data_IF_593720932336
#
_entry.id   IF_593720932336
#
_cell.length_a   1.000
_cell.length_b   1.000
_cell.length_c   1.000
_cell.angle_alpha   90.00
_cell.angle_beta   90.00
_cell.angle_gamma   90.00
#
_symmetry.space_group_name_H-M   'P 1'
#
loop_
_entity.id
_entity.type
_entity.pdbx_description
1 polymer ?
#
# COMPACT_ATOMS: atom_id res chain seq x y z
N UNK A 1 -12.69 -2.11 11.88
CA UNK A 1 -12.95 -3.91 12.02
C UNK A 1 -14.17 -4.58 12.22
N UNK A 2 -14.92 -3.33 12.96
CA UNK A 2 -16.28 -4.44 13.28
C UNK A 2 -17.36 -4.77 12.68
N UNK A 3 -17.51 -3.85 11.07
CA UNK A 3 -18.23 -4.61 10.30
C UNK A 3 -17.43 -5.82 9.16
N UNK A 4 -16.30 -5.56 8.88
CA UNK A 4 -15.82 -6.59 8.52
C UNK A 4 -14.75 -7.45 9.36
N UNK A 5 -14.86 -8.17 10.00
CA UNK A 5 -13.35 -8.87 11.12
C UNK A 5 -12.24 -9.74 10.26
N UNK A 6 -12.82 -10.25 9.34
CA UNK A 6 -12.00 -11.36 8.60
C UNK A 6 -11.53 -10.46 7.60
N UNK A 7 -11.50 -9.31 6.71
CA UNK A 7 -10.98 -8.27 5.97
C UNK A 7 -9.52 -8.68 6.14
N UNK A 8 -9.37 -9.14 5.15
CA UNK A 8 -7.14 -8.57 4.67
C UNK A 8 -6.91 -7.38 3.86
N UNK A 9 -6.30 -6.20 4.23
CA UNK A 9 -6.05 -5.01 4.04
C UNK A 9 -4.97 -4.97 3.49
N UNK A 10 -3.96 -4.70 2.65
CA UNK A 10 -2.92 -4.27 2.35
C UNK A 10 -2.63 -2.68 2.13
N UNK A 11 -1.84 -2.09 2.67
CA UNK A 11 -0.97 -0.81 2.51
C UNK A 11 0.09 -0.99 1.81
N UNK A 12 0.66 -0.63 0.49
CA UNK A 12 1.20 -0.45 -0.93
C UNK A 12 1.77 0.69 -0.70
N UNK A 13 2.97 0.90 -0.46
CA UNK A 13 3.90 1.46 -0.30
C UNK A 13 4.69 1.54 -1.81
N UNK A 14 5.28 2.61 -2.33
CA UNK A 14 6.33 2.69 -3.36
C UNK A 14 8.09 2.02 -2.82
N UNK A 15 8.30 2.07 -1.95
CA UNK A 15 9.72 1.63 -1.18
C UNK A 15 9.45 1.01 0.33
N UNK A 16 10.35 0.35 0.80
CA UNK A 16 10.53 -0.15 1.80
C UNK A 16 10.32 0.95 3.17
N UNK A 17 12.12 1.83 3.33
CA UNK A 17 11.28 3.20 4.12
C UNK A 17 10.20 3.61 4.25
N UNK A 18 9.02 3.98 3.18
CA UNK A 18 8.00 4.41 3.32
C UNK A 18 7.03 3.11 4.42
N UNK A 19 7.17 2.01 3.58
CA UNK A 19 6.18 1.14 4.09
C UNK A 19 6.51 0.52 5.96
N UNK A 20 7.69 1.26 6.55
CA UNK A 20 8.10 1.33 7.70
C UNK A 20 7.94 2.49 8.11
N UNK A 21 8.17 3.37 7.60
CA UNK A 21 7.04 4.76 7.94
C UNK A 21 5.71 4.55 8.57
N UNK A 22 4.84 4.07 7.68
CA UNK A 22 3.57 3.95 7.54
C UNK A 22 3.32 2.81 8.57
N UNK A 23 3.62 1.93 8.59
CA UNK A 23 3.61 1.09 9.76
C UNK A 23 3.60 1.79 11.48
N UNK A 24 5.02 2.47 11.52
CA UNK A 24 5.54 2.95 12.74
C UNK A 24 3.84 3.90 13.33
N UNK A 25 3.60 4.96 11.91
CA UNK A 25 2.50 5.56 12.47
C UNK A 25 1.24 5.05 12.68
N UNK A 26 0.95 3.76 12.06
CA UNK A 26 -0.25 2.80 11.99
C UNK A 26 -0.58 2.20 13.24
N UNK A 27 1.07 2.02 13.93
CA UNK A 27 0.57 1.57 15.91
C UNK A 27 0.86 2.47 16.07
N UNK A 28 1.47 3.52 16.07
CA UNK A 28 0.98 4.68 17.30
C UNK A 28 -0.17 5.07 16.73
N UNK A 29 -1.34 4.96 16.36
CA UNK A 29 -2.58 5.26 16.02
C UNK A 29 -3.04 4.26 16.56
N UNK A 30 -3.04 2.84 16.76
CA UNK A 30 -3.54 1.59 17.68
C UNK A 30 -4.51 1.03 16.37
N UNK A 31 -3.73 1.06 15.37
CA UNK A 31 -4.89 0.01 14.38
C UNK A 31 -4.65 -1.60 14.38
N UNK A 32 -5.55 -1.96 14.94
CA UNK A 32 -5.87 -3.15 14.77
C UNK A 32 -4.98 -4.11 14.40
N UNK A 33 -4.38 -5.82 14.58
CA UNK A 33 -3.61 -6.50 13.89
C UNK A 33 -2.82 -5.82 12.69
N UNK A 34 -2.46 -4.78 12.86
CA UNK A 34 -1.15 -4.23 12.18
C UNK A 34 -0.02 -5.20 11.69
N UNK A 35 0.65 -4.83 10.41
CA UNK A 35 1.74 -6.26 10.19
C UNK A 35 2.66 -5.53 9.46
N UNK A 36 3.71 -5.48 9.65
CA UNK A 36 4.89 -5.01 8.83
C UNK A 36 5.81 -5.75 8.11
N UNK A 37 5.23 -6.40 6.62
CA UNK A 37 5.99 -7.51 5.83
C UNK A 37 6.91 -7.17 4.72
N UNK A 38 7.84 -6.92 4.84
CA UNK A 38 9.22 -6.90 4.06
C UNK A 38 9.75 -7.80 3.67
N UNK A 39 9.84 -8.63 3.84
CA UNK A 39 10.70 -9.91 3.94
C UNK A 39 12.12 -10.24 4.46
N UNK A 40 12.68 -11.80 4.64
CA UNK A 40 13.76 -11.73 4.91
C UNK A 40 15.06 -11.17 4.08
N UNK A 41 15.88 -10.51 5.19
CA UNK A 41 17.29 -10.20 4.56
C UNK A 41 17.50 -8.52 4.48
N UNK A 42 16.01 -7.78 4.29
CA UNK A 42 16.14 -6.37 4.26
C UNK A 42 16.35 -5.46 5.43
N UNK A 43 17.33 -4.38 5.49
CA UNK A 43 17.87 -3.97 6.72
C UNK A 43 16.49 -3.33 7.55
N UNK A 44 16.28 -3.68 8.77
CA UNK A 44 15.96 -3.49 9.79
C UNK A 44 14.47 -4.40 9.77
N UNK A 45 14.58 -5.22 8.87
CA UNK A 45 13.15 -6.34 9.56
C UNK A 45 13.43 -6.86 10.79
N UNK A 46 12.73 -7.31 11.92
CA UNK A 46 12.99 -8.23 13.45
C UNK A 46 13.33 -9.32 12.74
N UNK A 47 14.55 -9.44 13.45
CA UNK A 47 15.15 -10.68 13.50
C UNK A 47 14.12 -12.19 13.15
N UNK A 48 13.33 -12.44 14.08
CA UNK A 48 12.02 -13.09 13.53
C UNK A 48 11.24 -13.02 12.54
N UNK A 49 11.08 -11.96 11.79
CA UNK A 49 10.56 -11.91 10.25
C UNK A 49 11.44 -13.70 9.31
N UNK A 50 10.28 -14.26 9.38
CA UNK A 50 10.40 -15.29 8.61
C UNK A 50 10.36 -14.96 7.25
N UNK A 51 11.10 -15.35 6.10
CA UNK A 51 11.49 -15.38 4.82
C UNK A 51 9.64 -15.30 3.64
N UNK A 52 8.42 -15.90 4.56
CA UNK A 52 7.36 -15.65 3.90
C UNK A 52 6.54 -15.07 4.96
N UNK A 53 6.57 -13.77 5.18
CA UNK A 53 6.05 -13.32 6.32
C UNK A 53 4.41 -12.58 5.95
N UNK A 54 3.70 -13.08 4.53
CA UNK A 54 2.34 -12.67 4.00
C UNK A 54 1.85 -13.81 4.68
N UNK A 55 0.86 -13.67 5.54
CA UNK A 55 -0.25 -14.39 5.87
C UNK A 55 -1.50 -14.34 5.50
N UNK A 56 -2.29 -14.75 5.07
CA UNK A 56 -3.58 -14.46 4.49
C UNK A 56 -4.72 -14.09 5.49
N UNK A 57 -4.26 -13.83 6.65
CA UNK A 57 -5.05 -13.59 7.77
C UNK A 57 -5.28 -12.41 7.71
N UNK A 58 -6.87 -12.35 8.75
CA UNK A 58 -7.16 -10.83 8.84
C UNK A 58 -6.62 -9.54 9.77
N UNK A 59 -6.81 -8.67 8.91
CA UNK A 59 -5.48 -7.85 9.53
C UNK A 59 -5.06 -6.54 8.32
N UNK A 60 -4.11 -5.67 8.66
CA UNK A 60 -3.43 -4.74 7.83
C UNK A 60 -2.38 -5.04 7.74
N UNK A 61 -1.53 -5.46 6.45
CA UNK A 61 -0.07 -5.51 6.02
C UNK A 61 0.11 -4.48 5.47
N UNK A 62 1.01 -3.90 5.79
CA UNK A 62 2.06 -3.02 4.97
C UNK A 62 3.23 -3.30 4.95
N UNK A 63 3.48 -2.91 3.34
CA UNK A 63 4.08 -3.75 2.71
C UNK A 63 4.76 -2.75 1.48
N UNK A 64 6.03 -3.22 0.44
CA UNK A 64 5.93 -2.20 -0.58
C UNK A 64 5.44 -2.93 -2.07
N UNK A 65 5.20 -2.52 -3.02
CA UNK A 65 4.86 -2.83 -4.33
C UNK A 65 5.36 -4.19 -4.75
N UNK A 66 6.65 -3.80 -4.63
CA UNK A 66 7.64 -4.99 -5.65
C UNK A 66 7.71 -6.09 -4.83
N UNK A 67 6.87 -6.47 -3.68
CA UNK A 67 6.51 -7.51 -3.14
C UNK A 67 5.20 -7.99 -2.76
N UNK A 68 4.20 -7.02 -3.56
CA UNK A 68 2.76 -7.37 -3.80
C UNK A 68 2.42 -8.44 -4.83
N UNK A 69 3.49 -9.16 -6.02
CA UNK A 69 2.90 -9.89 -7.01
C UNK A 69 2.69 -10.90 -6.52
N UNK A 70 1.79 -11.75 -6.95
CA UNK A 70 1.37 -13.04 -6.69
C UNK A 70 0.43 -13.11 -4.97
N UNK A 71 0.33 -11.73 -4.69
CA UNK A 71 -0.76 -11.78 -3.53
C UNK A 71 -1.63 -10.98 -3.88
N UNK A 72 -3.05 -11.63 -3.05
CA UNK A 72 -4.42 -10.81 -3.29
C UNK A 72 -4.67 -10.37 -1.70
N UNK A 73 -5.60 -8.99 -1.60
CA UNK A 73 -6.57 -8.47 -0.25
C UNK A 73 -7.68 -8.23 -0.62
N UNK A 74 -8.67 -8.24 -0.04
CA UNK A 74 -9.70 -7.81 -0.07
C UNK A 74 -9.98 -6.56 -0.60
N UNK A 75 -8.97 -5.60 0.35
CA UNK A 75 -8.87 -4.54 0.03
C UNK A 75 -7.40 -3.54 -0.03
N UNK A 76 -7.57 -3.23 -1.04
CA UNK A 76 -5.76 -2.24 -0.86
C UNK A 76 -5.60 -0.85 -1.22
N UNK A 77 -4.84 -0.44 -0.48
CA UNK A 77 -4.29 1.22 -0.26
C UNK A 77 -3.41 1.34 -0.82
N UNK A 78 -2.82 2.00 -2.29
CA UNK A 78 -1.84 2.53 -2.67
C UNK A 78 -1.21 3.71 -2.25
N UNK A 79 -0.56 3.55 -1.38
CA UNK A 79 0.05 4.79 -0.71
C UNK A 79 0.66 5.88 -1.64
N UNK A 80 0.69 7.80 -1.30
CA UNK A 80 1.54 8.48 -1.90
C UNK A 80 1.68 8.09 -3.49
N UNK A 81 0.72 7.42 -4.31
CA UNK A 81 0.86 7.81 -5.66
C UNK A 81 1.09 9.38 -6.68
N UNK A 82 1.96 9.88 -6.02
CA UNK A 82 2.77 11.65 -6.44
C UNK A 82 3.46 11.25 -7.75
N UNK A 83 3.75 12.27 -8.58
CA UNK A 83 4.68 12.11 -9.61
C UNK A 83 6.07 11.78 -9.17
N UNK A 84 6.42 11.91 -7.59
CA UNK A 84 7.67 11.65 -7.25
C UNK A 84 8.23 9.73 -7.06
N UNK A 85 6.94 9.47 -6.86
CA UNK A 85 6.96 8.39 -6.57
C UNK A 85 6.61 7.43 -7.50
N UNK A 86 5.06 7.77 -8.50
CA UNK A 86 5.42 7.40 -9.69
C UNK A 86 5.22 8.34 -10.98
N UNK A 87 6.48 8.27 -11.39
CA UNK A 87 6.69 9.53 -12.62
C UNK A 87 5.50 8.88 -14.05
N UNK A 88 5.86 9.21 -14.76
CA UNK A 88 5.50 8.66 -15.85
C UNK A 88 6.56 8.27 -17.23
N UNK A 89 7.02 7.09 -16.43
CA UNK A 89 7.65 5.81 -16.76
C UNK A 89 6.90 4.67 -16.58
N UNK A 90 7.23 4.01 -17.83
CA UNK A 90 6.82 2.22 -17.98
C UNK A 90 6.98 1.44 -16.79
N UNK A 91 8.15 1.40 -16.15
CA UNK A 91 8.51 1.13 -14.92
C UNK A 91 7.74 1.65 -13.89
N UNK A 92 7.12 2.79 -13.56
CA UNK A 92 6.71 2.99 -12.54
C UNK A 92 4.94 2.99 -12.76
N UNK A 93 4.37 2.53 -14.34
CA UNK A 93 3.23 2.62 -14.48
C UNK A 93 3.11 0.96 -14.23
N UNK A 94 3.71 0.10 -14.39
CA UNK A 94 3.57 -1.57 -14.43
C UNK A 94 3.58 -1.96 -12.78
N UNK A 95 4.58 -0.85 -12.25
CA UNK A 95 4.25 -0.98 -10.59
C UNK A 95 2.90 -0.82 -9.64
N UNK A 96 2.34 0.71 -10.53
CA UNK A 96 1.32 0.94 -10.18
C UNK A 96 0.47 0.01 -10.50
N UNK A 97 0.01 -0.99 -11.66
CA UNK A 97 -0.62 -1.93 -12.08
C UNK A 97 -1.09 -3.28 -11.52
N UNK A 98 0.24 -3.16 -10.52
CA UNK A 98 0.46 -4.62 -10.29
C UNK A 98 -0.32 -4.39 -8.86
N UNK A 99 -0.08 -3.23 -8.31
CA UNK A 99 -0.36 -2.48 -6.72
C UNK A 99 -1.51 -2.39 -6.66
N UNK A 100 -2.57 -2.01 -7.88
CA UNK A 100 -4.09 -2.11 -8.37
C UNK A 100 -4.45 -3.20 -8.48
N UNK A 101 -3.92 -4.16 -9.08
CA UNK A 101 -5.07 -5.20 -9.64
C UNK A 101 -5.00 -6.30 -8.14
N UNK A 102 -4.10 -6.16 -6.72
CA UNK A 102 -4.14 -6.77 -5.85
C UNK A 102 -5.30 -6.41 -5.01
N UNK A 103 -6.42 -5.55 -5.50
CA UNK A 103 -7.57 -5.58 -4.33
C UNK A 103 -8.87 -6.35 -5.43
N UNK A 104 -9.35 -7.44 -4.46
CA UNK A 104 -9.75 -8.10 -4.67
C UNK A 104 -11.66 -7.46 -4.77
N UNK A 105 -12.03 -6.56 -4.02
CA UNK A 105 -13.10 -5.88 -3.60
C UNK A 105 -13.06 -4.28 -3.51
N UNK A 106 -12.27 -4.01 -2.90
CA UNK A 106 -11.95 -2.13 -2.72
C UNK A 106 -10.55 -1.85 -2.92
N UNK A 107 -10.21 -0.98 -4.46
CA UNK A 107 -8.58 -0.21 -4.02
C UNK A 107 -9.06 1.23 -3.76
N UNK A 108 -8.61 1.76 -2.86
CA UNK A 108 -7.67 3.17 -2.49
C UNK A 108 -6.25 3.82 -2.96
N UNK A 109 -6.88 4.95 -2.99
CA UNK A 109 -5.40 5.40 -4.05
C UNK A 109 -5.13 6.74 -3.27
N UNK A 110 -4.15 6.80 -2.39
CA UNK A 110 -3.82 8.35 -1.68
C UNK A 110 -3.17 8.90 -2.51
N UNK A 111 -2.88 10.16 -2.52
CA UNK A 111 -1.60 11.13 -3.20
C UNK A 111 -1.87 12.28 -2.82
N UNK A 112 -1.14 13.65 -3.06
CA UNK A 112 -0.99 15.14 -2.89
C UNK A 112 -1.42 15.91 -3.28
N UNK A 113 -1.89 17.17 -3.12
CA UNK A 113 -2.56 17.86 -4.14
C UNK A 113 -1.84 18.42 -5.23
N UNK A 114 -0.31 19.05 -4.84
CA UNK A 114 0.39 19.74 -5.55
C UNK A 114 1.20 18.96 -6.51
N UNK A 115 1.48 17.52 -6.48
CA UNK A 115 1.97 16.56 -7.76
C UNK A 115 1.68 15.59 -7.26
N UNK A 116 0.17 14.81 -8.16
CA UNK A 116 -0.33 13.91 -8.30
C UNK A 116 0.48 12.84 -9.20
N UNK A 117 0.47 11.59 -9.45
CA UNK A 117 1.23 11.15 -10.32
C UNK A 117 0.53 11.46 -11.90
N UNK A 118 1.15 11.71 -12.87
CA UNK A 118 0.59 12.02 -14.29
C UNK A 118 -0.22 10.57 -14.53
N UNK A 119 0.12 9.30 -13.94
CA UNK A 119 -0.45 7.94 -14.19
C UNK A 119 -1.97 7.70 -13.51
N UNK A 120 -2.51 8.20 -12.94
CA UNK A 120 -3.80 8.41 -12.13
C UNK A 120 -4.87 9.48 -13.23
N UNK A 121 -5.83 8.67 -13.02
CA UNK A 121 -7.04 9.22 -14.24
C UNK A 121 -7.39 11.09 -13.64
N UNK A 122 -7.00 11.59 -14.60
CA UNK A 122 -7.58 13.14 -14.12
C UNK A 122 -8.96 13.47 -13.90
N UNK A 123 -9.90 12.56 -14.21
CA UNK A 123 -10.62 12.75 -13.34
C UNK A 123 -11.27 12.58 -12.17
N UNK A 124 -10.34 11.47 -11.85
CA UNK A 124 -10.46 10.98 -10.33
C UNK A 124 -9.73 11.65 -9.40
N UNK A 125 -8.67 12.49 -9.81
CA UNK A 125 -7.72 13.75 -9.36
C UNK A 125 -8.76 15.12 -8.86
N UNK A 126 -9.30 15.13 -10.17
CA UNK A 126 -9.99 16.46 -10.00
C UNK A 126 -11.14 16.66 -8.86
N UNK A 127 -11.95 15.33 -9.39
CA UNK A 127 -13.06 14.97 -8.37
C UNK A 127 -12.80 15.05 -7.06
N UNK A 128 -11.61 14.60 -6.25
CA UNK A 128 -11.07 14.46 -5.03
C UNK A 128 -10.54 15.53 -4.54
N UNK A 129 -10.09 16.36 -5.39
CA UNK A 129 -9.75 17.90 -5.54
C UNK A 129 -10.61 18.80 -4.98
N UNK A 130 -11.92 18.59 -5.86
CA UNK A 130 -13.28 19.24 -5.59
C UNK A 130 -14.21 19.13 -4.54
N UNK A 131 -13.98 18.04 -4.11
CA UNK A 131 -14.40 17.47 -2.89
C UNK A 131 -14.82 18.78 -1.58
N UNK A 132 -15.57 19.38 -0.94
CA UNK A 132 -16.10 20.15 0.09
C UNK A 132 -14.55 20.21 1.48
#
# INVERSE_FOLDING_TARGET
MAREPLASVALLCRYPERARFYAAMLERAEVPRLRLVLGAGEAGAPASASGDDFSFSPGVDVTHVARAKGLEYDYVIVAEVTEAMYPDQVAARHLLHIGATRAAHQLWVTTTRDAPSPLLPRELVVGALAAP
#
